data_IF_764436683188
#
_entry.id   IF_764436683188
#
_cell.length_a   1.000
_cell.length_b   1.000
_cell.length_c   1.000
_cell.angle_alpha   90.00
_cell.angle_beta   90.00
_cell.angle_gamma   90.00
#
_symmetry.space_group_name_H-M   'P 1'
#
loop_
_entity.id
_entity.type
_entity.pdbx_description
1 polymer ?
#
# COMPACT_ATOMS: atom_id res chain seq x y z
N UNK A 1 5.09 -24.80 -33.90
CA UNK A 1 3.69 -24.92 -32.86
C UNK A 1 4.19 -23.34 -31.65
N UNK A 2 2.58 -22.34 -32.13
CA UNK A 2 2.52 -21.08 -31.50
C UNK A 2 2.19 -21.46 -29.93
N UNK A 3 2.86 -20.99 -29.24
CA UNK A 3 3.17 -21.00 -27.31
C UNK A 3 2.08 -19.87 -27.55
N UNK A 4 0.67 -20.58 -27.00
CA UNK A 4 -0.32 -19.93 -26.00
C UNK A 4 0.64 -18.75 -25.41
N UNK A 5 0.05 -17.40 -25.44
CA UNK A 5 0.22 -16.35 -24.78
C UNK A 5 -1.03 -16.60 -23.18
N UNK A 6 -0.60 -17.08 -22.01
CA UNK A 6 -1.57 -17.72 -21.07
C UNK A 6 -1.71 -16.08 -20.56
N UNK A 7 -2.68 -15.61 -20.49
CA UNK A 7 -3.38 -14.66 -19.43
C UNK A 7 -2.30 -14.20 -18.50
N UNK A 8 -1.71 -13.54 -17.57
CA UNK A 8 -1.37 -13.29 -16.43
C UNK A 8 -2.71 -13.00 -15.58
N UNK A 9 -2.85 -13.94 -14.16
CA UNK A 9 -3.73 -14.11 -12.93
C UNK A 9 -4.43 -12.41 -12.81
N UNK A 10 -5.25 -11.94 -13.24
CA UNK A 10 -5.61 -10.61 -12.99
C UNK A 10 -5.18 -10.61 -11.02
N UNK A 11 -4.45 -10.06 -11.20
CA UNK A 11 -4.05 -9.91 -9.21
C UNK A 11 -4.94 -9.89 -8.59
N UNK A 12 -5.71 -10.30 -7.87
CA UNK A 12 -6.53 -9.64 -6.90
C UNK A 12 -6.08 -8.29 -5.94
N UNK A 13 -7.34 -7.90 -5.94
CA UNK A 13 -7.14 -6.18 -5.62
C UNK A 13 -6.52 -6.65 -3.81
N UNK A 14 -4.97 -5.82 -3.83
CA UNK A 14 -4.46 -6.20 -2.66
C UNK A 14 -5.15 -5.70 -1.69
N UNK A 15 -5.96 -5.98 -0.92
CA UNK A 15 -6.40 -5.56 0.36
C UNK A 15 -5.94 -4.42 1.19
N UNK A 16 -4.40 -4.74 1.66
CA UNK A 16 -3.68 -3.91 2.18
C UNK A 16 -3.35 -2.73 1.45
N UNK A 17 -2.79 -2.67 -0.13
CA UNK A 17 -2.90 -1.44 -0.60
C UNK A 17 -4.00 -0.22 -0.19
N UNK A 18 -5.15 -0.79 -0.10
CA UNK A 18 -6.54 -0.13 -0.17
C UNK A 18 -6.63 0.42 1.51
N UNK A 19 -5.94 -0.41 2.46
CA UNK A 19 -6.30 -0.29 3.99
C UNK A 19 -4.98 0.84 4.24
N UNK A 20 -3.86 0.83 3.76
CA UNK A 20 -2.81 1.58 3.47
C UNK A 20 -3.09 3.11 2.57
N UNK A 21 -4.22 3.49 1.62
CA UNK A 21 -4.04 4.66 1.38
C UNK A 21 -5.41 5.26 2.44
N UNK A 22 -6.26 4.86 3.04
CA UNK A 22 -7.00 5.13 4.17
C UNK A 22 -6.59 5.69 5.11
N UNK A 23 -5.47 4.86 5.43
CA UNK A 23 -4.87 5.24 6.65
C UNK A 23 -3.86 6.70 6.37
N UNK A 24 -3.17 7.11 5.32
CA UNK A 24 -2.69 7.94 4.94
C UNK A 24 -3.45 9.01 4.40
N UNK A 25 -4.43 8.39 3.97
CA UNK A 25 -5.53 10.19 3.69
C UNK A 25 -6.19 10.38 4.77
N UNK A 26 -6.68 9.85 5.96
CA UNK A 26 -6.93 10.24 7.53
C UNK A 26 -5.48 10.93 7.80
N UNK A 27 -4.10 10.21 7.86
CA UNK A 27 -3.26 11.12 8.60
C UNK A 27 -3.02 12.32 7.64
N UNK A 28 -3.04 12.84 6.58
CA UNK A 28 -2.75 13.87 6.12
C UNK A 28 -3.58 14.99 6.15
N UNK A 29 -5.39 14.56 6.25
CA UNK A 29 -5.89 15.50 6.59
C UNK A 29 -6.12 15.98 8.07
N UNK A 30 -5.41 14.98 9.05
CA UNK A 30 -5.74 15.45 10.56
C UNK A 30 -4.18 16.32 11.03
N UNK A 31 -3.23 15.71 10.23
CA UNK A 31 -1.86 16.05 10.82
C UNK A 31 -0.98 17.16 9.41
N UNK A 32 -1.72 17.17 8.26
CA UNK A 32 -0.63 17.89 7.38
C UNK A 32 0.26 17.14 6.75
N UNK A 33 0.32 17.47 5.57
CA UNK A 33 1.61 16.51 4.91
C UNK A 33 3.05 16.48 5.05
N UNK A 34 3.52 17.54 5.98
CA UNK A 34 4.57 17.43 6.66
C UNK A 34 4.94 16.59 7.43
N UNK A 35 3.91 16.61 8.84
CA UNK A 35 4.28 15.93 9.46
C UNK A 35 3.64 14.30 9.99
N UNK A 36 3.09 13.90 8.64
CA UNK A 36 2.91 12.26 8.59
C UNK A 36 4.19 12.15 8.34
N UNK A 37 4.58 10.51 8.98
CA UNK A 37 5.70 10.22 8.21
C UNK A 37 5.25 8.24 8.26
N UNK A 38 6.09 7.85 7.15
CA UNK A 38 6.23 6.11 7.02
C UNK A 38 6.18 5.64 8.29
N UNK A 39 6.79 6.09 9.67
CA UNK A 39 6.59 5.47 10.76
C UNK A 39 5.24 5.12 11.03
N UNK A 40 4.53 6.25 10.94
CA UNK A 40 3.00 6.57 11.66
C UNK A 40 2.40 5.67 11.80
N UNK A 41 2.44 5.83 9.73
CA UNK A 41 1.54 4.65 9.45
C UNK A 41 1.64 2.80 9.16
N UNK A 42 2.90 3.17 9.37
CA UNK A 42 3.50 1.86 9.69
C UNK A 42 2.85 0.95 11.15
N UNK A 43 3.46 1.53 12.24
CA UNK A 43 2.88 1.56 13.56
C UNK A 43 1.14 1.58 13.57
N UNK A 44 0.48 2.42 13.34
CA UNK A 44 -1.15 2.43 12.56
C UNK A 44 -1.75 1.54 12.47
N UNK A 45 -1.12 0.79 11.04
CA UNK A 45 -1.48 -0.31 10.51
C UNK A 45 -0.80 -1.95 11.01
N UNK A 46 0.15 -1.36 12.09
CA UNK A 46 0.56 -2.90 12.40
C UNK A 46 1.32 -3.64 11.54
N UNK A 47 1.98 -3.68 10.82
CA UNK A 47 3.02 -3.62 9.32
C UNK A 47 4.30 -2.90 10.10
N UNK A 48 5.32 -4.03 9.39
CA UNK A 48 6.66 -3.30 8.67
C UNK A 48 6.44 -2.26 7.85
N UNK A 49 7.90 -1.38 8.22
CA UNK A 49 8.28 -0.07 6.76
C UNK A 49 8.19 -0.78 5.50
N UNK A 50 8.85 -1.71 5.64
CA UNK A 50 9.60 -2.78 4.39
C UNK A 50 7.94 -3.13 3.75
N UNK A 51 7.05 -3.98 4.42
CA UNK A 51 5.55 -4.05 3.88
C UNK A 51 5.16 -2.83 3.54
N UNK A 52 4.97 -1.70 3.57
CA UNK A 52 4.21 -0.66 3.27
C UNK A 52 4.91 -0.32 2.03
N UNK A 53 6.39 -0.39 1.97
CA UNK A 53 7.37 -0.20 0.34
C UNK A 53 7.23 -1.11 -0.31
N UNK A 54 7.12 -2.05 0.00
CA UNK A 54 6.63 -3.46 -1.26
C UNK A 54 5.19 -2.92 -1.48
N UNK A 55 4.23 -2.19 -1.15
CA UNK A 55 2.93 -2.17 -2.08
C UNK A 55 3.12 -0.93 -2.67
N UNK A 56 3.83 0.36 -2.09
CA UNK A 56 4.05 1.66 -3.07
C UNK A 56 5.68 1.76 -3.01
N UNK A 57 6.65 0.87 -4.35
CA UNK A 57 7.67 1.37 -4.39
C UNK A 57 8.03 2.91 -4.98
#
# INVERSE_FOLDING_TARGET
MKRAHKPRPRRKRDPNRQRIVDAARAHFFNHGFRSVTMDDLAEELGISKKTLYAHFP
#
